data_IF_636194286827
#
_entry.id   IF_636194286827
#
_cell.length_a   1.000
_cell.length_b   1.000
_cell.length_c   1.000
_cell.angle_alpha   90.00
_cell.angle_beta   90.00
_cell.angle_gamma   90.00
#
_symmetry.space_group_name_H-M   'P 1'
#
loop_
_entity.id
_entity.type
_entity.pdbx_description
1 polymer ?
#
# COMPACT_ATOMS: atom_id res chain seq x y z
N UNK A 1 -9.78 -3.39 17.90
CA UNK A 1 -8.90 -4.69 17.36
C UNK A 1 -9.55 -4.64 15.60
N UNK A 2 -11.05 -3.64 15.81
CA UNK A 2 -11.47 -3.13 13.89
C UNK A 2 -10.58 -2.60 13.31
N UNK A 3 -9.74 -1.61 13.87
CA UNK A 3 -8.79 -0.54 13.07
C UNK A 3 -7.63 -1.74 11.84
N UNK A 4 -7.07 -2.63 13.89
CA UNK A 4 -5.80 -3.60 12.87
C UNK A 4 -6.08 -4.73 11.89
N UNK A 5 -7.70 -5.38 12.33
CA UNK A 5 -8.13 -6.23 11.36
C UNK A 5 -8.24 -5.77 10.10
N UNK A 6 -9.26 -5.07 9.81
CA UNK A 6 -9.65 -4.11 8.66
C UNK A 6 -8.29 -3.44 7.62
N UNK A 7 -7.28 -2.61 8.49
CA UNK A 7 -5.51 -2.42 8.18
C UNK A 7 -5.07 -3.86 7.70
N UNK A 8 -4.76 -4.37 8.23
CA UNK A 8 -4.30 -6.20 7.78
C UNK A 8 -5.15 -6.53 6.81
N UNK A 9 -6.39 -6.79 6.19
CA UNK A 9 -6.79 -7.26 5.38
C UNK A 9 -7.13 -6.27 4.37
N UNK A 10 -7.71 -5.30 4.25
CA UNK A 10 -7.97 -4.40 3.21
C UNK A 10 -6.36 -3.61 2.57
N UNK A 11 -5.47 -3.70 3.24
CA UNK A 11 -3.76 -2.96 3.00
C UNK A 11 -3.38 -4.56 2.39
N UNK A 12 -3.50 -6.05 2.65
CA UNK A 12 -2.63 -7.08 2.12
C UNK A 12 -3.79 -6.98 0.33
N UNK A 13 -4.95 -6.75 0.64
CA UNK A 13 -5.92 -7.03 -0.36
C UNK A 13 -5.34 -6.29 -2.02
N UNK A 14 -5.12 -4.93 -1.15
CA UNK A 14 -4.83 -3.37 -2.41
C UNK A 14 -3.41 -3.50 -2.77
N UNK A 15 -2.26 -4.13 -1.91
CA UNK A 15 -0.97 -4.77 -2.08
C UNK A 15 -1.13 -5.82 -3.51
N UNK A 16 -1.96 -6.35 -3.01
CA UNK A 16 -1.98 -7.57 -4.52
C UNK A 16 -1.49 -7.15 -5.89
N UNK A 17 -0.21 -7.80 -6.79
CA UNK A 17 -0.18 -6.86 -7.70
C UNK A 17 0.39 -5.68 -7.90
N UNK A 18 0.40 -5.23 -6.67
CA UNK A 18 0.96 -3.78 -6.58
C UNK A 18 2.42 -3.80 -7.56
N UNK A 19 2.65 -2.45 -7.57
CA UNK A 19 4.08 -2.36 -7.90
C UNK A 19 5.55 -2.72 -7.37
N UNK A 20 5.44 -2.48 -6.19
CA UNK A 20 6.04 -3.25 -5.30
C UNK A 20 6.20 -4.53 -5.49
N UNK A 21 5.28 -5.46 -5.07
CA UNK A 21 5.08 -6.35 -4.79
C UNK A 21 5.81 -7.55 -6.40
N UNK A 22 4.82 -6.76 -7.57
CA UNK A 22 5.90 -7.07 -8.76
C UNK A 22 7.54 -6.57 -9.36
N UNK A 23 8.13 -5.70 -8.54
CA UNK A 23 9.33 -5.32 -7.97
C UNK A 23 10.38 -6.60 -7.56
N UNK A 24 10.14 -6.84 -6.62
CA UNK A 24 10.05 -8.15 -5.42
C UNK A 24 10.37 -9.37 -6.51
N UNK A 25 9.35 -9.24 -6.88
CA UNK A 25 8.81 -11.00 -7.43
C UNK A 25 9.89 -11.06 -8.98
N UNK A 26 10.28 -9.40 -9.40
CA UNK A 26 10.76 -9.66 -10.72
C UNK A 26 12.90 -10.06 -10.10
N UNK A 27 13.03 -9.26 -9.20
CA UNK A 27 14.30 -9.64 -8.55
C UNK A 27 14.70 -10.89 -7.87
N UNK A 28 13.63 -10.87 -7.22
CA UNK A 28 13.62 -12.70 -6.18
C UNK A 28 13.48 -13.71 -7.66
N UNK A 29 12.92 -13.70 -8.73
CA UNK A 29 13.42 -14.44 -10.17
C UNK A 29 14.38 -14.35 -10.36
N UNK A 30 15.39 -12.90 -10.64
CA UNK A 30 16.70 -12.64 -11.41
C UNK A 30 17.78 -13.19 -10.38
N UNK A 31 17.81 -13.03 -9.30
CA UNK A 31 18.64 -13.41 -8.05
C UNK A 31 18.68 -14.75 -7.46
N UNK A 32 17.91 -15.59 -7.88
CA UNK A 32 17.56 -17.03 -7.36
C UNK A 32 17.09 -17.00 -5.79
N UNK A 33 15.96 -15.75 -5.55
CA UNK A 33 15.44 -15.97 -4.35
C UNK A 33 16.84 -15.54 -3.16
N UNK A 34 17.18 -14.51 -3.65
CA UNK A 34 18.50 -14.16 -2.68
C UNK A 34 17.81 -12.97 -1.43
N UNK A 35 18.18 -13.98 0.17
CA UNK A 35 17.97 -13.55 1.27
C UNK A 35 17.80 -12.10 1.42
N UNK A 36 19.18 -11.60 1.05
CA UNK A 36 19.19 -10.04 1.47
C UNK A 36 18.16 -9.46 1.33
N UNK A 37 17.67 -9.58 -0.28
CA UNK A 37 16.69 -8.70 -1.46
C UNK A 37 15.62 -8.56 -0.39
N UNK A 38 14.67 -9.54 0.45
CA UNK A 38 13.47 -9.83 0.82
C UNK A 38 14.01 -9.01 2.67
N UNK A 39 15.21 -8.87 2.80
CA UNK A 39 15.47 -8.30 4.15
C UNK A 39 15.15 -6.70 3.80
N UNK A 40 15.66 -6.32 3.13
CA UNK A 40 15.59 -4.99 2.64
C UNK A 40 13.89 -4.56 1.93
N UNK A 41 13.58 -5.26 1.43
CA UNK A 41 11.92 -5.53 1.22
C UNK A 41 10.86 -5.29 2.10
N UNK A 42 11.62 -5.86 3.40
CA UNK A 42 10.59 -6.01 4.37
C UNK A 42 10.81 -4.97 5.13
N UNK A 43 11.66 -4.61 5.17
CA UNK A 43 12.75 -3.20 6.37
C UNK A 43 11.81 -1.48 5.61
N UNK A 44 11.87 -1.91 4.12
CA UNK A 44 11.52 -0.78 3.58
C UNK A 44 9.51 -0.43 3.69
N UNK A 45 9.47 -1.82 3.27
CA UNK A 45 7.42 -2.05 3.97
C UNK A 45 7.49 -1.83 5.03
N UNK A 46 7.78 -2.17 6.36
CA UNK A 46 7.76 -1.67 7.44
C UNK A 46 7.55 -0.13 7.83
N UNK A 47 8.92 0.53 7.08
CA UNK A 47 9.45 2.05 6.75
C UNK A 47 8.36 3.02 7.11
N UNK A 48 8.13 2.52 5.36
CA UNK A 48 6.88 2.96 4.90
C UNK A 48 5.65 3.21 5.38
N UNK A 49 4.94 1.71 5.93
CA UNK A 49 3.92 1.85 6.47
C UNK A 49 3.72 2.84 7.69
N UNK A 50 5.17 2.64 8.26
CA UNK A 50 5.39 3.39 9.71
C UNK A 50 5.07 5.32 9.24
N UNK A 51 6.26 5.34 8.33
CA UNK A 51 6.02 7.03 8.19
C UNK A 51 4.52 7.19 7.44
N UNK A 52 3.48 6.81 6.65
CA UNK A 52 2.13 6.61 6.45
C UNK A 52 0.98 7.19 7.39
N UNK A 53 1.48 6.07 7.96
CA UNK A 53 0.53 6.20 9.46
C UNK A 53 0.74 6.79 10.57
N UNK A 54 2.19 6.82 10.71
CA UNK A 54 2.74 8.66 11.66
C UNK A 54 2.40 9.59 10.83
N UNK A 55 2.16 9.83 9.59
CA UNK A 55 1.60 11.03 9.00
C UNK A 55 0.24 11.26 9.13
N UNK A 56 -0.72 9.93 8.75
CA UNK A 56 -2.01 9.97 9.06
C UNK A 56 -2.44 10.73 10.13
N UNK A 57 -1.93 9.98 11.12
CA UNK A 57 -2.14 10.08 12.44
C UNK A 57 -1.97 11.91 13.42
N UNK A 58 -0.83 12.41 12.76
CA UNK A 58 0.25 13.69 13.36
C UNK A 58 -0.99 14.70 12.10
N UNK A 59 -0.89 14.33 10.79
CA UNK A 59 -2.01 15.69 10.40
C UNK A 59 -3.58 14.98 10.79
N UNK A 60 -4.29 14.21 11.43
CA UNK A 60 -5.44 14.16 11.45
C UNK A 60 -5.90 14.76 12.67
N UNK A 61 -4.60 14.66 13.60
CA UNK A 61 -4.73 15.25 15.00
C UNK A 61 -4.35 16.99 14.86
N UNK A 62 -4.12 17.90 14.51
CA UNK A 62 -3.93 19.11 13.78
C UNK A 62 -5.25 19.42 13.19
N UNK A 63 -6.06 18.39 12.77
CA UNK A 63 -7.46 18.93 11.39
C UNK A 63 -8.32 19.35 12.69
N UNK A 64 -9.49 19.75 12.33
CA UNK A 64 -10.77 20.19 12.69
C UNK A 64 -11.47 18.48 11.94
N UNK A 65 -12.17 18.05 12.85
CA UNK A 65 -12.83 16.48 12.86
C UNK A 65 -13.26 16.65 10.98
N UNK A 66 -14.39 17.41 10.79
CA UNK A 66 -14.47 17.04 9.20
C UNK A 66 -13.06 17.57 8.24
N UNK A 67 -12.35 18.41 8.44
CA UNK A 67 -11.11 18.53 7.78
C UNK A 67 -10.22 16.97 7.92
N UNK A 68 -9.98 16.80 9.31
CA UNK A 68 -9.65 15.19 8.82
C UNK A 68 -10.13 14.12 8.18
N UNK A 69 -11.82 13.85 8.22
CA UNK A 69 -12.70 13.18 7.34
C UNK A 69 -12.27 13.20 5.86
N UNK A 70 -12.45 15.09 5.49
CA UNK A 70 -11.63 15.09 3.90
C UNK A 70 -10.46 14.64 3.94
N UNK A 71 -9.54 14.53 4.53
CA UNK A 71 -7.94 13.85 4.44
C UNK A 71 -7.87 12.67 3.78
N UNK A 72 -9.17 12.29 4.81
CA UNK A 72 -9.00 10.48 4.51
C UNK A 72 -9.79 10.52 3.20
N UNK A 73 -10.63 11.15 2.82
CA UNK A 73 -11.50 10.98 1.31
C UNK A 73 -10.60 11.01 0.42
N UNK A 74 -9.65 12.37 0.60
CA UNK A 74 -8.64 12.53 -0.70
C UNK A 74 -7.85 11.12 -0.75
N UNK A 75 -7.12 10.93 0.20
CA UNK A 75 -6.27 9.69 0.67
C UNK A 75 -7.07 8.33 -0.21
N UNK A 76 -7.92 7.98 0.03
CA UNK A 76 -8.72 6.60 -0.66
C UNK A 76 -8.89 7.48 -2.12
N UNK A 77 -9.36 8.55 -2.75
CA UNK A 77 -9.62 8.70 -3.53
C UNK A 77 -7.90 8.42 -4.70
N UNK A 78 -7.01 9.14 -3.84
CA UNK A 78 -5.51 8.77 -4.52
C UNK A 78 -5.42 7.58 -4.81
N UNK A 79 -5.72 6.84 -3.43
CA UNK A 79 -5.14 4.94 -3.70
C UNK A 79 -6.09 4.76 -4.97
N UNK A 80 -7.02 5.15 -5.03
CA UNK A 80 -7.64 4.73 -6.38
C UNK A 80 -7.69 4.85 -7.38
N UNK A 81 -6.89 6.19 -7.67
CA UNK A 81 -6.18 6.40 -8.92
C UNK A 81 -4.90 5.53 -9.18
N UNK A 82 -4.01 5.28 -8.29
CA UNK A 82 -3.28 4.26 -8.60
C UNK A 82 -3.34 3.29 -8.62
N UNK A 83 -4.53 2.53 -8.30
CA UNK A 83 -5.09 1.23 -8.72
C UNK A 83 -5.29 0.88 -9.95
N UNK A 84 -5.88 2.12 -10.48
CA UNK A 84 -6.50 2.32 -12.00
C UNK A 84 -5.34 2.08 -12.71
N UNK A 85 -4.18 2.67 -12.27
CA UNK A 85 -2.50 2.73 -13.28
C UNK A 85 -2.56 1.79 -13.38
N UNK A 86 -2.14 1.26 -14.81
CA UNK A 86 -1.33 -0.12 -15.50
C UNK A 86 -0.03 -0.53 -14.97
N UNK A 87 -0.22 -1.62 -13.89
CA UNK A 87 1.10 -1.62 -13.56
C UNK A 87 1.91 -2.52 -14.72
N UNK A 88 3.08 -1.62 -15.03
CA UNK A 88 4.05 -2.04 -16.06
C UNK A 88 5.48 -2.32 -15.59
N UNK A 89 5.65 -3.29 -15.31
CA UNK A 89 6.89 -3.35 -14.88
C UNK A 89 7.86 -3.59 -15.67
N UNK A 90 9.03 -3.26 -16.12
CA UNK A 90 9.70 -3.71 -17.68
C UNK A 90 10.41 -4.85 -17.19
N UNK A 91 11.18 -5.68 -17.76
CA UNK A 91 11.72 -6.80 -17.67
C UNK A 91 13.17 -6.63 -17.28
N UNK A 92 13.88 -6.57 -16.28
CA UNK A 92 15.12 -6.38 -15.73
C UNK A 92 16.38 -7.10 -17.17
N UNK A 93 17.05 -6.45 -17.79
CA UNK A 93 18.44 -6.76 -18.30
C UNK A 93 18.99 -7.36 -17.76
N UNK A 94 19.89 -6.48 -17.08
CA UNK A 94 21.06 -6.25 -16.05
C UNK A 94 20.25 -6.08 -14.80
N UNK A 95 19.86 -7.26 -13.45
CA UNK A 95 19.66 -6.45 -12.47
C UNK A 95 21.01 -6.05 -11.28
N UNK A 96 20.54 -4.61 -10.96
CA UNK A 96 21.76 -3.99 -9.81
C UNK A 96 22.27 -4.63 -8.83
N UNK A 97 23.30 -5.00 -8.75
CA UNK A 97 23.65 -5.11 -7.57
C UNK A 97 24.12 -4.63 -6.40
N UNK A 98 23.48 -3.33 -6.43
CA UNK A 98 23.68 -1.82 -5.02
C UNK A 98 22.12 -2.24 -4.53
N UNK A 99 22.20 -3.02 -3.27
CA UNK A 99 21.17 -2.89 -2.28
C UNK A 99 20.42 -1.61 -2.43
N UNK A 100 21.63 -0.67 -1.61
CA UNK A 100 20.95 0.89 -1.51
C UNK A 100 19.91 1.27 -2.33
N UNK A 101 20.68 1.17 -3.57
CA UNK A 101 19.59 1.48 -5.00
C UNK A 101 18.50 0.73 -4.90
N UNK A 102 18.46 -0.34 -4.80
CA UNK A 102 17.21 -1.58 -4.78
C UNK A 102 16.06 -0.69 -3.82
N UNK A 103 16.67 -0.44 -2.34
CA UNK A 103 15.81 0.05 -1.12
C UNK A 103 15.64 1.52 -1.79
N UNK A 104 16.50 1.92 -2.08
CA UNK A 104 15.87 3.63 -2.40
C UNK A 104 14.53 3.52 -3.30
N UNK A 105 14.40 2.98 -4.35
CA UNK A 105 13.50 2.52 -5.75
C UNK A 105 12.67 2.01 -4.96
N UNK A 106 12.14 0.86 -4.33
CA UNK A 106 11.36 0.15 -3.29
C UNK A 106 10.59 1.14 -2.40
N UNK A 107 11.63 2.16 -1.47
CA UNK A 107 10.84 2.98 -0.74
C UNK A 107 9.73 4.46 -1.51
N UNK A 108 10.82 4.59 -2.58
CA UNK A 108 10.04 5.67 -3.66
C UNK A 108 8.79 4.84 -4.20
N UNK A 109 8.82 3.88 -4.75
CA UNK A 109 7.94 2.91 -5.19
C UNK A 109 6.47 2.87 -4.20
N UNK A 110 6.60 2.71 -3.13
CA UNK A 110 5.82 2.26 -2.04
C UNK A 110 5.16 3.26 -1.46
N UNK A 111 5.79 4.12 -1.06
CA UNK A 111 5.45 5.89 -0.57
C UNK A 111 4.36 6.03 -1.85
N UNK A 112 4.45 5.71 -2.78
CA UNK A 112 2.96 6.28 -4.02
C UNK A 112 1.94 4.87 -4.44
N UNK A 113 2.20 3.70 -3.39
CA UNK A 113 1.12 2.90 -3.57
C UNK A 113 0.31 2.92 -3.04
N UNK A 114 -1.17 2.28 -3.32
CA UNK A 114 -2.55 2.56 -3.10
C UNK A 114 -2.69 2.00 -1.82
N UNK A 115 -2.22 0.79 -1.46
CA UNK A 115 -1.84 0.55 0.27
C UNK A 115 -1.48 1.09 1.42
N UNK A 116 -0.44 1.78 1.01
CA UNK A 116 0.21 3.26 1.83
C UNK A 116 -0.47 4.56 1.83
N UNK A 117 -1.66 4.72 1.06
CA UNK A 117 -2.50 5.58 1.02
C UNK A 117 -3.98 5.24 1.93
N UNK A 118 -4.02 3.72 1.84
CA UNK A 118 -5.42 3.44 2.14
C UNK A 118 -4.67 3.45 4.05
N UNK A 119 -3.29 2.51 4.32
CA UNK A 119 -2.23 2.68 5.97
C UNK A 119 -2.59 4.42 6.43
N UNK A 120 -2.29 5.30 5.39
CA UNK A 120 -2.66 6.42 5.81
C UNK A 120 -4.30 6.57 6.31
N UNK A 121 -5.19 6.64 5.36
CA UNK A 121 -6.23 7.03 5.39
C UNK A 121 -7.16 6.46 6.66
N UNK A 122 -6.38 5.24 6.80
CA UNK A 122 -6.90 4.23 8.46
C UNK A 122 -6.33 4.81 9.65
N UNK A 123 -5.17 5.11 9.51
CA UNK A 123 -4.26 5.86 10.80
C UNK A 123 -4.92 7.04 11.26
N UNK A 124 -5.28 7.65 10.10
CA UNK A 124 -5.97 9.24 10.08
C UNK A 124 -7.09 9.10 10.81
N UNK A 125 -7.88 7.64 10.89
CA UNK A 125 -9.25 7.96 10.76
C UNK A 125 -9.33 6.93 12.79
N UNK A 126 -8.55 6.35 12.80
CA UNK A 126 -8.18 5.13 13.92
C UNK A 126 -8.58 5.55 15.06
N UNK A 127 -9.21 5.54 16.38
CA UNK A 127 -8.97 6.36 17.76
C UNK A 127 -7.44 5.73 17.94
N UNK A 128 -7.15 4.33 17.57
CA UNK A 128 -6.10 3.82 17.83
C UNK A 128 -4.66 3.77 16.73
N UNK A 129 -3.80 4.65 16.17
CA UNK A 129 -3.33 4.97 15.17
C UNK A 129 -2.31 3.92 15.22
N UNK A 130 -1.41 3.41 16.10
CA UNK A 130 -0.65 1.88 16.13
C UNK A 130 -1.37 0.87 15.80
N UNK A 131 -2.60 0.80 15.40
CA UNK A 131 -3.17 -0.53 15.04
C UNK A 131 -3.42 -0.64 13.96
N UNK A 132 -3.63 0.13 13.20
CA UNK A 132 -3.50 0.94 11.49
C UNK A 132 -2.26 0.93 11.07
N UNK A 133 -1.02 1.10 12.02
CA UNK A 133 0.13 0.83 11.53
C UNK A 133 0.90 -1.07 11.73
N UNK A 134 0.16 -1.71 12.84
CA UNK A 134 0.62 -2.70 12.89
C UNK A 134 0.00 -3.54 11.73
N UNK A 135 -1.46 -3.74 11.38
CA UNK A 135 -2.04 -4.44 10.74
C UNK A 135 -1.62 -4.12 9.31
N UNK A 136 -1.11 -2.80 8.72
CA UNK A 136 -0.58 -2.42 7.71
C UNK A 136 0.53 -2.68 7.50
N UNK A 137 1.21 -2.78 8.43
CA UNK A 137 2.45 -3.61 8.20
C UNK A 137 3.63 -4.67 8.01
N UNK A 138 2.44 -5.46 8.55
CA UNK A 138 2.13 -7.13 8.65
C UNK A 138 1.33 -7.25 6.95
N UNK A 139 0.60 -6.57 6.38
CA UNK A 139 0.07 -6.63 5.02
C UNK A 139 1.48 -6.44 4.00
N UNK A 140 1.77 -5.05 4.15
CA UNK A 140 3.03 -5.08 3.53
C UNK A 140 4.26 -5.95 3.45
N UNK A 141 4.67 -6.67 4.54
CA UNK A 141 5.33 -7.71 5.11
C UNK A 141 4.73 -8.94 3.73
N UNK A 142 3.52 -9.29 4.23
CA UNK A 142 3.15 -10.45 3.89
C UNK A 142 2.94 -10.36 1.94
N UNK A 143 2.36 -9.39 1.40
CA UNK A 143 2.59 -8.93 0.32
C UNK A 143 3.96 -9.09 -0.47
N UNK A 144 4.97 -8.39 0.17
CA UNK A 144 6.98 -8.51 -0.17
C UNK A 144 7.08 -9.76 0.01
N UNK A 145 6.37 -10.94 0.85
CA UNK A 145 7.17 -12.26 0.95
C UNK A 145 6.20 -13.23 0.10
N UNK A 146 5.07 -12.43 0.05
CA UNK A 146 4.17 -13.59 -1.54
C UNK A 146 4.70 -12.78 -2.62
N UNK A 147 5.43 -11.73 -3.07
CA UNK A 147 5.96 -11.63 -4.26
C UNK A 147 7.16 -12.23 -4.83
N UNK A 148 8.58 -12.21 -3.41
CA UNK A 148 9.43 -13.35 -3.63
C UNK A 148 9.37 -14.52 -3.48
N UNK A 149 8.53 -15.37 -2.83
CA UNK A 149 8.25 -16.78 -2.86
C UNK A 149 7.56 -17.51 -4.19
N UNK A 150 6.62 -16.06 -4.95
CA UNK A 150 5.81 -16.62 -5.81
C UNK A 150 6.59 -16.49 -7.29
N UNK A 151 6.97 -15.17 -6.96
CA UNK A 151 7.64 -14.78 -8.88
C UNK A 151 7.16 -14.09 -9.37
N UNK A 152 7.67 -13.50 -10.49
CA UNK A 152 6.87 -13.19 -11.25
C UNK A 152 5.58 -14.18 -12.75
N UNK A 153 6.27 -15.12 -12.66
CA UNK A 153 4.82 -16.55 -13.37
C UNK A 153 3.94 -16.55 -12.98
N UNK A 154 3.81 -16.65 -11.80
CA UNK A 154 2.66 -17.02 -10.88
C UNK A 154 1.46 -15.91 -10.62
N UNK A 155 2.10 -15.36 -10.33
CA UNK A 155 1.84 -13.61 -10.29
C UNK A 155 1.10 -13.24 -11.53
N UNK A 156 1.67 -13.02 -12.35
CA UNK A 156 0.91 -13.14 -13.76
C UNK A 156 -0.60 -13.50 -13.98
N UNK A 157 -0.62 -15.05 -13.43
CA UNK A 157 -1.62 -16.11 -13.53
C UNK A 157 -2.86 -15.35 -13.10
N UNK A 158 -2.56 -14.52 -12.01
CA UNK A 158 -3.69 -13.95 -11.17
C UNK A 158 -4.50 -13.04 -12.06
N UNK A 159 -5.87 -12.85 -11.90
CA UNK A 159 -6.39 -11.60 -12.59
C UNK A 159 -6.58 -9.89 -11.90
N UNK A 160 -5.56 -10.05 -11.77
CA UNK A 160 -4.54 -8.60 -10.98
C UNK A 160 -5.74 -7.30 -11.25
N UNK A 161 -5.70 -7.61 -12.25
CA UNK A 161 -6.03 -5.82 -12.73
C UNK A 161 -7.39 -6.43 -12.85
N UNK A 162 -8.22 -7.12 -12.91
CA UNK A 162 -9.89 -6.75 -12.44
C UNK A 162 -9.86 -6.63 -11.10
N UNK A 163 -9.01 -7.22 -10.36
CA UNK A 163 -8.83 -7.42 -8.42
C UNK A 163 -8.70 -5.59 -8.46
N UNK A 164 -8.13 -5.34 -8.60
CA UNK A 164 -7.47 -4.00 -8.78
C UNK A 164 -8.26 -2.87 -9.56
N UNK A 165 -9.12 -3.29 -9.99
CA UNK A 165 -10.24 -2.54 -11.03
C UNK A 165 -10.79 -2.24 -9.94
N UNK A 166 -11.39 -3.58 -9.36
CA UNK A 166 -12.98 -3.53 -8.44
C UNK A 166 -12.59 -3.04 -6.92
N UNK A 167 -11.04 -2.58 -6.70
CA UNK A 167 -10.99 -2.34 -5.21
C UNK A 167 -10.88 -1.12 -5.74
N UNK A 168 -10.05 -0.20 -7.07
CA UNK A 168 -10.20 1.15 -7.04
C UNK A 168 -11.72 1.90 -7.18
N UNK A 169 -12.72 1.40 -7.50
CA UNK A 169 -14.03 1.51 -7.75
C UNK A 169 -14.46 1.71 -5.83
N UNK A 170 -13.94 0.63 -5.38
CA UNK A 170 -14.65 0.73 -3.99
C UNK A 170 -13.84 1.85 -3.20
N UNK A 171 -12.86 1.78 -3.07
CA UNK A 171 -11.92 3.28 -2.44
C UNK A 171 -12.53 4.72 -3.27
N UNK A 172 -13.46 4.71 -4.32
CA UNK A 172 -13.39 6.04 -5.14
C UNK A 172 -14.89 5.93 -4.19
N UNK A 173 -15.78 4.95 -4.30
CA UNK A 173 -17.01 5.11 -3.55
C UNK A 173 -16.49 5.30 -2.23
N UNK A 174 -15.84 4.50 -0.98
CA UNK A 174 -16.28 5.13 0.07
C UNK A 174 -15.13 6.46 0.44
N UNK A 175 -14.00 6.74 -0.69
CA UNK A 175 -13.71 8.37 -0.49
C UNK A 175 -15.07 9.39 -1.00
N UNK A 176 -15.69 9.00 -2.18
CA UNK A 176 -16.93 9.86 -2.23
C UNK A 176 -17.68 10.35 -0.93
N UNK A 177 -18.31 9.11 -0.54
CA UNK A 177 -19.08 8.75 0.61
C UNK A 177 -18.88 9.77 1.50
N UNK A 178 -17.00 9.12 2.25
CA UNK A 178 -17.02 9.97 2.78
C UNK A 178 -16.62 11.59 2.88
N UNK A 179 -16.08 12.16 1.80
CA UNK A 179 -15.96 13.59 1.66
C UNK A 179 -17.33 14.40 1.67
N UNK A 180 -18.03 13.78 0.94
CA UNK A 180 -19.95 14.30 0.89
C UNK A 180 -20.10 13.95 2.45
N UNK A 181 -20.28 13.03 2.96
CA UNK A 181 -20.43 13.67 4.29
C UNK A 181 -19.83 14.69 5.44
N UNK A 182 -18.61 14.52 5.25
CA UNK A 182 -17.33 15.41 6.12
C UNK A 182 -17.67 17.03 5.35
N UNK A 183 -18.49 17.11 4.08
CA UNK A 183 -19.14 18.35 3.76
C UNK A 183 -20.64 18.27 3.81
N UNK A 184 -21.54 17.80 4.00
CA UNK A 184 -22.70 17.90 4.10
C UNK A 184 -23.61 17.76 5.33
N UNK A 185 -22.54 16.53 6.20
CA UNK A 185 -23.39 15.94 7.01
C UNK A 185 -24.71 15.23 6.90
N UNK A 186 -24.84 14.24 5.83
CA UNK A 186 -25.97 13.46 5.61
C UNK A 186 -25.85 11.90 6.48
N UNK A 187 -25.24 12.09 7.83
CA UNK A 187 -25.08 10.87 8.13
C UNK A 187 -24.65 11.17 9.39
#
# INVERSE_FOLDING_TARGET
MDAFLLALILTFVIALGGREQMIVAQFSSATDRNGPLLIIAISCAVATAAVMAYAGATIASILPRRAAEMLVAFALIAGAVELFWPVKVKPMKEPTRSYVAIGAVLVFRQMQDAARFAIFALAAWAVYPTTALIGGAMAGVASVVLGWSLGVEALNKLPLRAIRFALGVCMIIAGVVIGLNARFMFL
#
